data_IF_576757333045
#
_entry.id   IF_576757333045
#
_cell.length_a   1.000
_cell.length_b   1.000
_cell.length_c   1.000
_cell.angle_alpha   90.00
_cell.angle_beta   90.00
_cell.angle_gamma   90.00
#
_symmetry.space_group_name_H-M   'P 1'
#
loop_
_entity.id
_entity.type
_entity.pdbx_description
1 polymer ?
#
# COMPACT_ATOMS: atom_id res chain seq x y z
N UNK A 1 -37.46 -59.33 -44.29
CA UNK A 1 -38.32 -60.29 -43.99
C UNK A 1 -39.47 -59.44 -43.35
N UNK A 2 -40.73 -59.23 -44.14
CA UNK A 2 -41.90 -58.53 -43.84
C UNK A 2 -42.65 -59.33 -43.49
N UNK A 3 -43.34 -58.45 -42.10
CA UNK A 3 -44.90 -58.71 -41.86
C UNK A 3 -45.57 -57.18 -40.89
N UNK A 4 -46.66 -57.12 -41.33
CA UNK A 4 -47.28 -55.70 -40.84
C UNK A 4 -48.12 -56.05 -39.84
N UNK A 5 -49.10 -55.01 -39.36
CA UNK A 5 -49.24 -54.31 -38.25
C UNK A 5 -50.62 -55.17 -37.60
N UNK A 6 -51.11 -54.27 -36.07
CA UNK A 6 -52.09 -53.81 -35.55
C UNK A 6 -51.92 -53.07 -33.47
N UNK A 7 -52.50 -52.17 -33.64
CA UNK A 7 -54.17 -51.53 -33.75
C UNK A 7 -53.86 -50.61 -32.93
N UNK A 8 -55.00 -49.51 -33.45
CA UNK A 8 -55.23 -48.14 -32.55
C UNK A 8 -56.56 -48.36 -31.57
N UNK A 9 -56.44 -47.91 -30.39
CA UNK A 9 -56.88 -47.49 -29.85
C UNK A 9 -56.86 -46.74 -28.62
N UNK A 10 -57.06 -45.32 -28.32
CA UNK A 10 -58.37 -44.59 -27.78
C UNK A 10 -58.58 -43.80 -26.68
N UNK A 11 -58.14 -42.78 -26.83
CA UNK A 11 -58.75 -42.00 -25.76
C UNK A 11 -59.33 -41.53 -24.43
N UNK A 12 -58.40 -41.50 -23.50
CA UNK A 12 -59.74 -41.55 -21.98
C UNK A 12 -58.75 -40.04 -21.75
N UNK A 13 -59.01 -38.47 -21.30
CA UNK A 13 -58.63 -37.47 -20.65
C UNK A 13 -59.09 -37.71 -18.84
N UNK A 14 -58.06 -38.23 -17.93
CA UNK A 14 -58.12 -37.37 -17.13
C UNK A 14 -57.00 -36.36 -16.61
N UNK A 15 -58.22 -34.97 -16.39
CA UNK A 15 -57.56 -33.84 -15.35
C UNK A 15 -56.80 -34.26 -14.46
N UNK A 16 -55.57 -33.66 -14.62
CA UNK A 16 -54.44 -33.75 -13.43
C UNK A 16 -54.11 -31.59 -13.17
N UNK A 17 -54.90 -31.36 -12.60
CA UNK A 17 -54.18 -30.48 -11.80
C UNK A 17 -52.87 -30.71 -11.21
N UNK A 18 -52.22 -29.93 -11.95
CA UNK A 18 -50.49 -30.24 -11.49
C UNK A 18 -50.56 -28.77 -10.32
N UNK A 19 -50.22 -28.96 -9.24
CA UNK A 19 -49.84 -28.00 -8.32
C UNK A 19 -49.10 -26.94 -9.22
N UNK A 20 -49.39 -25.53 -8.81
CA UNK A 20 -48.90 -24.48 -9.47
C UNK A 20 -47.77 -24.27 -8.79
N UNK A 21 -46.89 -24.75 -7.47
CA UNK A 21 -45.74 -24.65 -7.11
C UNK A 21 -44.48 -25.62 -7.07
N UNK A 22 -43.88 -25.67 -7.15
CA UNK A 22 -42.62 -26.74 -7.12
C UNK A 22 -42.76 -27.48 -5.02
N UNK A 23 -42.37 -28.03 -4.59
CA UNK A 23 -42.28 -28.17 -3.31
C UNK A 23 -40.95 -27.76 -2.67
N UNK A 24 -40.35 -26.84 -3.28
CA UNK A 24 -38.90 -26.31 -3.09
C UNK A 24 -39.00 -24.81 -3.00
N UNK A 25 -39.54 -24.18 -3.05
CA UNK A 25 -39.90 -22.12 -2.61
C UNK A 25 -39.07 -22.01 -1.17
N UNK A 26 -39.48 -23.07 -0.38
CA UNK A 26 -39.25 -23.10 1.39
C UNK A 26 -37.50 -22.99 1.64
N UNK A 27 -36.49 -23.35 0.86
CA UNK A 27 -34.96 -23.32 1.10
C UNK A 27 -34.64 -21.78 1.21
N UNK A 28 -35.12 -21.70 2.57
CA UNK A 28 -34.44 -19.90 3.01
C UNK A 28 -32.72 -20.32 2.93
N UNK A 29 -32.51 -19.85 1.79
CA UNK A 29 -31.28 -19.78 1.01
C UNK A 29 -30.06 -18.95 2.12
N UNK A 30 -29.38 -19.66 2.97
CA UNK A 30 -28.85 -18.90 4.09
C UNK A 30 -27.95 -17.90 3.70
N UNK A 31 -27.86 -16.61 3.81
CA UNK A 31 -27.16 -15.59 3.84
C UNK A 31 -25.89 -15.70 4.20
N UNK A 32 -25.64 -16.63 5.65
CA UNK A 32 -24.09 -16.57 5.56
C UNK A 32 -23.11 -17.44 4.38
N UNK A 33 -24.06 -18.22 3.24
CA UNK A 33 -23.34 -18.92 2.43
C UNK A 33 -22.97 -18.18 1.12
N UNK A 34 -23.51 -16.62 1.51
CA UNK A 34 -23.02 -15.92 0.66
C UNK A 34 -21.57 -15.30 0.65
N UNK A 35 -21.43 -15.28 1.47
CA UNK A 35 -20.41 -14.52 2.06
C UNK A 35 -19.34 -15.94 1.41
N UNK A 36 -19.76 -17.00 1.13
CA UNK A 36 -18.47 -18.25 0.56
C UNK A 36 -18.63 -18.52 -0.60
N UNK A 37 -19.45 -17.35 -1.53
CA UNK A 37 -19.24 -17.46 -2.63
C UNK A 37 -19.13 -16.61 -3.53
N UNK A 38 -18.91 -15.36 -2.54
CA UNK A 38 -17.89 -14.14 -2.98
C UNK A 38 -16.48 -14.23 -3.78
N UNK A 39 -16.39 -14.48 -5.15
CA UNK A 39 -14.84 -14.57 -5.31
C UNK A 39 -14.07 -13.49 -5.03
N UNK A 40 -12.68 -13.58 -4.07
CA UNK A 40 -11.93 -12.86 -3.58
C UNK A 40 -12.43 -11.64 -2.91
N UNK A 41 -13.04 -11.86 -1.77
CA UNK A 41 -13.74 -10.26 -1.49
C UNK A 41 -12.78 -8.96 -1.55
N UNK A 42 -11.47 -9.46 -0.63
CA UNK A 42 -10.86 -8.78 -0.09
C UNK A 42 -9.71 -8.59 -0.91
N UNK A 43 -9.97 -8.78 -2.11
CA UNK A 43 -8.93 -8.47 -3.35
C UNK A 43 -9.56 -7.79 -4.42
N UNK A 44 -10.75 -7.75 -4.69
CA UNK A 44 -11.11 -6.41 -5.25
C UNK A 44 -10.94 -5.00 -5.35
N UNK A 45 -10.61 -4.78 -3.99
CA UNK A 45 -10.10 -3.10 -4.24
C UNK A 45 -8.44 -3.34 -4.41
N UNK A 46 -7.68 -3.95 -4.00
CA UNK A 46 -6.39 -3.83 -4.40
C UNK A 46 -6.18 -4.26 -5.30
N UNK A 47 -6.60 -5.27 -6.11
CA UNK A 47 -6.32 -5.69 -7.68
C UNK A 47 -6.92 -4.49 -8.47
N UNK A 48 -7.82 -3.41 -8.35
CA UNK A 48 -8.36 -2.29 -9.02
C UNK A 48 -7.44 -1.33 -8.80
N UNK A 49 -7.62 -1.28 -7.39
CA UNK A 49 -6.26 0.10 -7.32
C UNK A 49 -4.94 -0.33 -7.83
N UNK A 50 -4.39 -1.56 -8.00
CA UNK A 50 -3.22 -1.64 -8.69
C UNK A 50 -3.34 -1.89 -10.16
N UNK A 51 -4.38 -2.35 -10.43
CA UNK A 51 -4.49 -2.19 -12.17
C UNK A 51 -4.58 -0.74 -12.32
N UNK A 52 -5.89 0.34 -11.63
CA UNK A 52 -5.59 1.61 -12.20
C UNK A 52 -4.02 2.38 -12.06
N UNK A 53 -3.72 2.38 -10.88
CA UNK A 53 -2.50 3.02 -10.64
C UNK A 53 -1.82 2.41 -11.80
N UNK A 54 -1.59 1.18 -12.42
CA UNK A 54 -0.50 0.75 -13.23
C UNK A 54 -0.88 1.31 -14.57
N UNK A 55 -2.16 1.50 -15.14
CA UNK A 55 -2.79 2.07 -16.52
C UNK A 55 -1.92 3.88 -16.67
N UNK A 56 -2.52 4.28 -15.11
CA UNK A 56 -2.03 5.69 -15.14
C UNK A 56 -0.51 5.62 -15.40
N UNK A 57 0.10 5.35 -14.46
CA UNK A 57 1.74 5.49 -14.76
C UNK A 57 2.32 4.33 -15.52
N UNK A 58 1.82 3.59 -16.65
CA UNK A 58 2.11 3.60 -17.85
C UNK A 58 2.20 4.64 -19.18
N UNK A 59 0.42 5.42 -18.85
CA UNK A 59 0.39 6.06 -19.60
C UNK A 59 1.02 7.08 -19.80
N UNK A 60 1.45 8.00 -18.37
CA UNK A 60 2.12 9.01 -18.26
C UNK A 60 3.80 8.49 -18.46
N UNK A 61 4.10 7.16 -18.61
CA UNK A 61 5.66 6.96 -18.79
C UNK A 61 5.80 6.87 -20.29
N UNK A 62 4.71 6.39 -20.79
CA UNK A 62 4.38 6.49 -22.62
C UNK A 62 4.43 7.55 -22.89
N UNK A 63 3.82 8.63 -22.76
CA UNK A 63 3.66 9.97 -23.02
C UNK A 63 4.75 10.44 -23.29
N UNK A 64 5.94 10.34 -21.80
CA UNK A 64 7.26 10.91 -21.59
C UNK A 64 8.19 10.56 -22.30
N UNK A 65 8.43 9.01 -22.34
CA UNK A 65 9.67 8.16 -22.84
C UNK A 65 9.47 8.14 -24.23
N UNK A 66 8.42 8.09 -24.73
CA UNK A 66 8.22 7.34 -26.27
C UNK A 66 7.42 8.70 -27.05
N UNK A 67 6.39 9.15 -26.78
CA UNK A 67 5.47 10.05 -27.48
C UNK A 67 6.43 11.53 -27.48
N UNK A 68 6.78 12.13 -26.33
CA UNK A 68 7.59 13.37 -26.59
C UNK A 68 8.50 13.01 -27.56
N UNK A 69 9.81 12.34 -27.34
CA UNK A 69 11.06 12.32 -27.98
C UNK A 69 10.14 11.75 -29.51
N UNK A 70 9.46 11.34 -29.67
CA UNK A 70 8.96 10.81 -30.95
C UNK A 70 8.47 12.48 -31.64
N UNK A 71 7.55 12.95 -31.12
CA UNK A 71 7.07 14.24 -31.74
C UNK A 71 8.48 15.25 -31.47
N UNK A 72 9.34 15.63 -31.02
CA UNK A 72 10.08 16.99 -30.78
C UNK A 72 11.07 16.31 -31.44
N UNK A 73 11.52 15.39 -31.32
CA UNK A 73 13.09 15.16 -31.99
C UNK A 73 12.84 13.84 -33.66
N UNK A 74 11.22 13.20 -33.58
CA UNK A 74 11.73 12.71 -34.51
C UNK A 74 12.10 10.65 -34.77
N UNK A 75 12.66 10.95 -32.99
CA UNK A 75 13.27 9.28 -33.16
C UNK A 75 12.41 8.59 -32.55
N UNK A 76 12.35 7.22 -33.23
CA UNK A 76 11.43 6.01 -33.27
C UNK A 76 12.24 5.46 -32.14
N UNK A 77 11.39 5.26 -31.05
CA UNK A 77 12.16 4.69 -29.86
C UNK A 77 10.74 3.47 -29.22
N UNK A 78 9.86 3.07 -29.89
CA UNK A 78 8.68 2.44 -29.55
C UNK A 78 9.30 1.08 -29.13
N UNK A 79 10.83 0.80 -29.45
CA UNK A 79 11.42 -0.50 -28.54
C UNK A 79 11.73 -0.52 -27.08
N UNK A 80 11.48 0.70 -26.39
CA UNK A 80 11.52 0.74 -25.07
C UNK A 80 10.59 0.49 -24.49
N UNK A 81 9.29 0.40 -24.98
CA UNK A 81 8.13 -0.12 -24.28
C UNK A 81 8.09 -1.62 -23.70
N UNK A 82 8.49 -2.73 -24.16
CA UNK A 82 8.34 -3.70 -23.27
C UNK A 82 8.99 -3.85 -22.12
N UNK A 83 10.38 -3.31 -22.09
CA UNK A 83 10.77 -3.36 -20.94
C UNK A 83 11.62 -2.01 -20.46
N UNK A 84 11.50 -0.92 -20.99
CA UNK A 84 12.10 0.18 -19.97
C UNK A 84 10.66 0.91 -19.77
N UNK A 85 9.56 1.21 -20.35
CA UNK A 85 8.36 1.75 -19.96
C UNK A 85 7.84 0.68 -18.48
N UNK A 86 7.80 -0.54 -18.89
CA UNK A 86 7.25 -1.90 -17.58
C UNK A 86 8.51 -1.55 -16.64
N UNK A 87 9.69 -1.73 -16.31
CA UNK A 87 10.70 -0.95 -15.36
C UNK A 87 10.72 -0.12 -15.03
N UNK A 88 9.67 0.61 -15.42
CA UNK A 88 9.23 2.30 -14.37
C UNK A 88 8.43 2.28 -14.21
N UNK A 89 7.14 1.52 -14.81
CA UNK A 89 6.41 1.46 -13.72
C UNK A 89 6.22 0.79 -12.78
N UNK A 90 6.62 -0.45 -13.24
CA UNK A 90 6.77 -1.42 -11.75
C UNK A 90 7.19 -1.01 -10.59
N UNK A 91 7.84 -0.15 -10.43
CA UNK A 91 8.79 -0.11 -9.01
C UNK A 91 8.04 1.35 -8.44
N UNK A 92 7.06 2.29 -9.31
CA UNK A 92 6.18 2.81 -8.74
C UNK A 92 4.94 2.81 -8.53
N UNK A 93 4.58 1.28 -8.50
CA UNK A 93 3.19 1.08 -8.35
C UNK A 93 3.64 0.51 -6.90
N UNK A 94 4.73 -0.41 -6.86
CA UNK A 94 5.28 -1.45 -5.90
C UNK A 94 5.29 -0.52 -4.92
N UNK A 95 6.09 0.59 -4.76
CA UNK A 95 6.31 1.61 -3.65
C UNK A 95 5.42 2.28 -3.00
N UNK A 96 4.02 2.81 -3.96
CA UNK A 96 2.54 3.28 -4.08
C UNK A 96 2.20 2.08 -3.60
N UNK A 97 1.97 0.91 -3.67
CA UNK A 97 1.26 0.24 -2.66
C UNK A 97 1.77 -0.13 -1.89
N UNK A 98 3.01 0.05 -1.26
CA UNK A 98 4.10 -0.63 -0.36
C UNK A 98 3.55 0.44 1.25
N UNK A 99 3.68 2.13 0.55
CA UNK A 99 3.02 2.93 1.23
C UNK A 99 1.76 3.51 1.64
N UNK A 100 0.80 2.46 0.95
CA UNK A 100 -0.75 2.35 1.14
C UNK A 100 -0.92 1.78 2.30
N UNK A 101 0.06 0.39 2.70
CA UNK A 101 0.12 -0.35 3.31
C UNK A 101 0.03 0.39 4.85
N UNK A 102 1.25 1.22 4.95
CA UNK A 102 1.67 1.97 6.41
C UNK A 102 0.83 3.43 6.42
N UNK A 103 0.59 4.22 5.25
CA UNK A 103 -0.62 5.29 5.34
C UNK A 103 -2.33 4.96 6.12
N UNK A 104 -2.78 3.92 6.26
CA UNK A 104 -3.94 4.02 7.30
C UNK A 104 -3.88 4.03 9.13
N UNK A 105 -2.36 3.15 9.07
CA UNK A 105 -2.11 2.73 10.53
C UNK A 105 -1.57 4.81 10.91
N UNK A 106 -1.00 6.06 10.12
CA UNK A 106 -0.45 7.17 10.82
C UNK A 106 -1.86 7.42 10.53
N UNK A 107 -3.38 7.94 9.77
CA UNK A 107 -4.26 7.89 9.93
C UNK A 107 -5.02 7.84 10.93
N UNK A 108 -4.88 7.13 11.26
CA UNK A 108 -5.68 6.14 12.77
C UNK A 108 -4.78 6.47 13.92
N UNK A 109 -3.50 6.82 13.76
CA UNK A 109 -2.75 7.57 15.26
C UNK A 109 -3.52 9.17 14.85
N UNK A 110 -3.58 9.83 14.02
CA UNK A 110 -4.08 10.64 13.81
C UNK A 110 -5.85 11.16 14.25
N UNK A 111 -6.34 10.55 14.03
CA UNK A 111 -7.81 9.86 14.50
C UNK A 111 -8.10 10.02 15.88
N UNK A 112 -6.74 8.92 16.62
CA UNK A 112 -7.32 8.38 18.03
C UNK A 112 -6.33 10.14 18.50
N UNK A 113 -5.61 10.83 18.15
CA UNK A 113 -5.07 11.63 18.63
C UNK A 113 -6.38 13.03 18.99
N UNK A 114 -6.96 13.15 17.84
CA UNK A 114 -8.00 14.44 17.59
C UNK A 114 -9.02 14.05 17.86
N UNK A 115 -9.47 12.74 18.51
CA UNK A 115 -10.66 12.19 19.44
C UNK A 115 -9.96 11.71 20.60
N UNK A 116 -8.81 11.90 21.42
CA UNK A 116 -8.43 11.70 22.61
C UNK A 116 -8.78 10.35 22.91
N UNK A 117 -9.61 9.63 22.46
CA UNK A 117 -9.67 8.22 22.77
C UNK A 117 -9.84 6.89 22.20
N UNK A 118 -9.50 5.72 22.13
CA UNK A 118 -9.55 4.75 21.17
C UNK A 118 -10.75 3.98 21.65
N UNK A 119 -11.88 4.52 21.90
CA UNK A 119 -13.31 3.28 21.94
C UNK A 119 -13.77 4.03 20.90
N UNK A 120 -13.36 5.18 20.17
CA UNK A 120 -14.41 5.68 18.81
C UNK A 120 -14.27 4.72 18.12
N UNK A 121 -15.05 3.94 17.41
CA UNK A 121 -15.00 3.79 15.87
C UNK A 121 -13.96 4.13 14.82
N UNK A 122 -13.38 3.49 13.68
CA UNK A 122 -13.09 4.22 12.77
C UNK A 122 -14.21 4.26 11.90
N UNK A 123 -14.20 5.65 10.90
CA UNK A 123 -15.25 5.62 9.73
C UNK A 123 -14.69 4.50 8.65
N UNK A 124 -15.55 4.24 8.49
CA UNK A 124 -16.28 2.68 7.34
C UNK A 124 -15.21 2.47 6.18
N UNK A 125 -14.72 3.70 5.30
CA UNK A 125 -13.47 3.68 4.49
C UNK A 125 -12.23 3.06 5.21
N UNK A 126 -12.08 3.84 6.56
CA UNK A 126 -10.42 3.58 6.79
C UNK A 126 -11.11 1.84 7.65
N UNK A 127 -11.34 1.82 8.35
CA UNK A 127 -11.84 0.11 8.50
C UNK A 127 -11.68 -1.13 7.96
N UNK A 128 -12.39 -0.83 6.74
CA UNK A 128 -11.87 -1.49 5.22
C UNK A 128 -11.14 -1.69 4.84
N UNK A 129 -9.49 0.04 4.75
CA UNK A 129 -8.28 0.11 4.12
C UNK A 129 -7.83 -0.74 5.49
N UNK A 130 -7.57 -1.19 6.71
CA UNK A 130 -6.65 -1.78 7.54
C UNK A 130 -6.97 -3.19 7.59
N UNK A 131 -8.12 -3.41 6.84
CA UNK A 131 -8.42 -4.78 6.62
C UNK A 131 -7.44 -5.36 5.10
N UNK A 132 -7.67 -4.63 4.23
CA UNK A 132 -6.87 -5.02 2.89
C UNK A 132 -5.78 -4.49 2.98
N UNK A 133 -4.73 -4.31 3.97
CA UNK A 133 -3.50 -3.85 4.14
C UNK A 133 -2.49 -5.53 3.80
N UNK A 134 -3.09 -6.67 4.24
CA UNK A 134 -2.13 -7.80 4.07
C UNK A 134 -2.26 -8.28 2.59
N UNK A 135 -3.48 -8.15 1.36
CA UNK A 135 -3.48 -8.20 -0.33
C UNK A 135 -2.34 -6.47 -0.80
N UNK A 136 -2.49 -5.97 -0.33
CA UNK A 136 -1.83 -4.44 -1.16
C UNK A 136 -0.29 -4.61 -0.60
N UNK A 137 0.16 -5.06 0.58
CA UNK A 137 1.43 -5.72 0.62
C UNK A 137 1.90 -6.88 -0.40
N UNK A 138 1.34 -7.66 -0.33
CA UNK A 138 1.08 -9.14 -1.26
C UNK A 138 1.17 -8.40 -2.80
N UNK A 139 0.56 -7.86 -2.97
CA UNK A 139 0.41 -6.59 -4.52
C UNK A 139 1.70 -6.63 -4.55
N UNK A 140 2.23 -5.19 -3.49
CA UNK A 140 3.49 -4.64 -3.64
C UNK A 140 4.85 -5.37 -3.82
N UNK A 141 4.51 -6.17 -2.97
CA UNK A 141 5.82 -7.35 -2.98
C UNK A 141 5.87 -7.89 -4.48
N UNK A 142 5.11 -8.61 -5.34
CA UNK A 142 4.99 -9.34 -6.68
C UNK A 142 5.19 -8.10 -7.72
N UNK A 143 4.67 -6.56 -7.81
CA UNK A 143 5.60 -5.76 -8.36
C UNK A 143 6.81 -5.57 -8.21
N UNK A 144 7.13 -5.55 -6.76
CA UNK A 144 8.73 -5.35 -6.32
C UNK A 144 9.72 -6.68 -7.07
N UNK A 145 9.04 -8.04 -7.26
CA UNK A 145 9.93 -9.29 -7.83
C UNK A 145 10.18 -8.54 -9.44
N UNK A 146 8.65 -8.11 -9.65
CA UNK A 146 9.32 -8.22 -11.49
C UNK A 146 9.82 -7.12 -11.53
N UNK A 147 9.79 -6.12 -11.01
CA UNK A 147 10.86 -5.10 -10.74
C UNK A 147 11.87 -5.45 -10.85
N UNK A 148 12.47 -5.88 -10.08
CA UNK A 148 13.99 -7.03 -10.32
C UNK A 148 14.24 -7.87 -11.06
N UNK A 149 13.39 -8.56 -11.54
CA UNK A 149 13.94 -9.49 -12.80
C UNK A 149 14.00 -8.45 -13.58
N UNK A 150 13.15 -7.86 -14.03
CA UNK A 150 13.05 -6.44 -15.28
C UNK A 150 14.57 -5.55 -15.31
N UNK A 151 15.03 -5.28 -14.15
CA UNK A 151 16.06 -4.90 -13.52
C UNK A 151 17.37 -5.60 -13.94
N UNK A 152 17.35 -6.90 -13.66
CA UNK A 152 18.57 -8.10 -13.80
C UNK A 152 18.63 -8.03 -15.32
N UNK A 153 17.22 -7.94 -16.50
CA UNK A 153 17.41 -7.98 -17.78
C UNK A 153 17.77 -6.65 -18.43
N UNK A 154 18.38 -5.62 -17.71
CA UNK A 154 18.81 -4.43 -18.08
C UNK A 154 19.94 -5.50 -19.68
N UNK A 155 21.42 -5.53 -19.10
CA UNK A 155 22.54 -6.35 -19.85
C UNK A 155 22.14 -7.47 -20.82
N UNK A 156 21.76 -8.09 -20.42
CA UNK A 156 20.81 -9.48 -21.43
C UNK A 156 20.33 -8.69 -22.35
N UNK A 157 19.74 -7.51 -22.64
CA UNK A 157 18.81 -6.64 -23.97
C UNK A 157 20.11 -6.48 -25.22
N UNK A 158 19.88 -7.01 -26.33
CA UNK A 158 20.28 -6.25 -27.68
C UNK A 158 20.73 -4.68 -27.98
N UNK A 159 19.58 -4.24 -27.50
CA UNK A 159 19.57 -2.37 -27.44
C UNK A 159 20.94 -2.17 -26.23
N UNK A 160 20.90 -3.00 -24.92
CA UNK A 160 21.95 -2.55 -24.30
C UNK A 160 23.24 -2.83 -25.29
N UNK A 161 23.54 -4.08 -25.82
CA UNK A 161 25.02 -4.43 -26.11
C UNK A 161 25.13 -3.55 -27.37
N UNK A 162 23.84 -2.92 -28.38
CA UNK A 162 24.44 -2.15 -29.49
C UNK A 162 24.81 -0.66 -28.83
N UNK A 163 24.26 -0.32 -27.95
CA UNK A 163 24.82 0.76 -26.96
C UNK A 163 26.01 1.16 -26.38
N UNK A 164 26.44 -0.35 -25.59
CA UNK A 164 28.22 -0.55 -25.36
C UNK A 164 29.04 -0.70 -26.11
N UNK A 165 28.55 -0.86 -27.12
CA UNK A 165 29.24 -0.78 -28.80
C UNK A 165 29.90 0.50 -29.10
N UNK A 166 29.08 1.00 -28.98
CA UNK A 166 28.68 2.04 -29.74
C UNK A 166 29.63 3.72 -28.97
N UNK A 167 29.01 2.82 -27.29
CA UNK A 167 30.12 3.97 -26.67
C UNK A 167 31.35 3.57 -26.52
N UNK A 168 32.00 2.01 -26.53
CA UNK A 168 33.27 1.77 -26.74
C UNK A 168 34.02 2.53 -28.24
N UNK A 169 33.43 2.51 -28.91
CA UNK A 169 33.31 3.36 -30.60
C UNK A 169 34.26 4.60 -30.35
N UNK A 170 33.09 5.15 -30.09
CA UNK A 170 32.47 6.37 -29.41
C UNK A 170 33.98 6.97 -28.38
N UNK A 171 34.80 6.48 -27.87
CA UNK A 171 36.15 6.71 -26.77
C UNK A 171 36.82 6.28 -27.13
N UNK A 172 36.97 5.10 -28.50
CA UNK A 172 38.36 5.02 -28.94
C UNK A 172 38.75 6.35 -30.11
N UNK A 173 37.53 6.52 -30.59
CA UNK A 173 37.39 8.17 -32.13
C UNK A 173 37.89 8.94 -30.73
N UNK A 174 37.54 9.17 -29.45
CA UNK A 174 37.88 10.58 -28.44
C UNK A 174 39.13 10.33 -28.05
N UNK A 175 39.80 9.21 -28.27
CA UNK A 175 41.07 8.77 -27.42
C UNK A 175 41.37 9.16 -26.11
N UNK A 176 40.06 8.73 -25.25
CA UNK A 176 39.52 8.75 -24.05
C UNK A 176 40.10 7.51 -23.73
N UNK A 177 41.71 7.72 -22.86
CA UNK A 177 41.55 6.03 -22.29
C UNK A 177 41.01 5.41 -21.17
N UNK A 178 40.22 6.40 -20.01
CA UNK A 178 39.80 6.13 -19.31
C UNK A 178 38.68 6.80 -18.83
N UNK A 179 37.72 5.60 -19.18
CA UNK A 179 36.40 5.91 -18.74
C UNK A 179 35.03 6.06 -17.78
N UNK A 180 36.25 5.72 -16.39
CA UNK A 180 35.93 5.88 -14.88
C UNK A 180 35.29 7.09 -14.27
N UNK A 181 33.99 7.17 -13.52
CA UNK A 181 33.43 8.08 -13.56
C UNK A 181 32.79 7.76 -12.01
N UNK A 182 33.79 7.86 -11.01
CA UNK A 182 34.03 7.65 -9.63
C UNK A 182 32.19 8.31 -8.77
N UNK A 183 32.07 8.91 -8.83
CA UNK A 183 30.17 9.60 -8.60
C UNK A 183 29.52 8.82 -9.44
N UNK A 184 29.21 8.60 -10.50
CA UNK A 184 28.41 7.46 -11.05
C UNK A 184 28.36 6.09 -10.85
N UNK A 185 29.83 5.49 -10.11
CA UNK A 185 29.82 4.44 -9.85
C UNK A 185 29.28 4.22 -8.57
N UNK A 186 29.42 5.27 -7.63
CA UNK A 186 29.38 5.10 -6.21
C UNK A 186 27.78 5.49 -6.52
N UNK A 187 27.08 6.22 -6.66
CA UNK A 187 25.84 5.95 -6.95
C UNK A 187 25.21 4.82 -6.88
N UNK A 188 25.35 3.97 -8.38
CA UNK A 188 24.91 2.62 -9.15
C UNK A 188 25.07 1.70 -7.85
N UNK A 189 26.64 1.77 -7.03
CA UNK A 189 26.70 0.81 -6.13
C UNK A 189 25.51 0.63 -4.94
N UNK A 190 25.81 1.49 -4.36
CA UNK A 190 24.59 2.09 -3.20
C UNK A 190 23.23 1.97 -3.49
N UNK A 191 22.63 2.48 -4.32
CA UNK A 191 21.25 2.11 -5.07
C UNK A 191 21.42 0.78 -5.32
N UNK A 192 21.80 0.10 -5.56
CA UNK A 192 21.73 -0.97 -6.01
C UNK A 192 21.81 -2.44 -4.92
N UNK A 193 22.50 -1.73 -3.71
CA UNK A 193 22.65 -2.52 -3.03
C UNK A 193 21.46 -2.37 -1.76
N UNK A 194 20.80 -1.21 -1.81
CA UNK A 194 19.64 -1.17 -0.78
C UNK A 194 18.11 -1.36 -1.47
N UNK A 195 18.39 -1.42 -2.99
CA UNK A 195 17.19 -2.25 -3.37
C UNK A 195 16.87 -3.76 -3.16
N UNK A 196 18.22 -4.42 -3.24
CA UNK A 196 18.37 -5.79 -3.07
C UNK A 196 17.85 -6.08 -1.16
N UNK A 197 18.49 -5.31 -0.56
CA UNK A 197 18.73 -5.10 1.05
C UNK A 197 16.43 -4.99 1.49
N UNK A 198 16.15 -3.79 0.40
CA UNK A 198 14.34 -3.70 0.48
C UNK A 198 13.79 -4.72 0.23
N UNK A 199 14.11 -5.52 -1.29
CA UNK A 199 13.81 -6.18 -1.43
C UNK A 199 13.44 -7.83 -0.63
N UNK A 200 14.97 -8.05 0.02
CA UNK A 200 14.73 -8.60 1.11
C UNK A 200 14.00 -9.12 2.44
N UNK A 201 13.94 -7.97 2.62
CA UNK A 201 12.49 -7.57 3.95
C UNK A 201 11.23 -7.68 3.18
N UNK A 202 11.12 -6.97 2.51
CA UNK A 202 9.69 -7.43 1.42
C UNK A 202 10.10 -8.94 1.39
N UNK A 203 11.01 -9.62 1.21
CA UNK A 203 10.38 -11.11 1.16
C UNK A 203 10.23 -11.86 2.64
N UNK A 204 10.45 -11.51 3.22
CA UNK A 204 10.65 -11.82 4.99
C UNK A 204 9.30 -11.46 5.32
N UNK A 205 8.38 -10.07 5.08
CA UNK A 205 7.59 -9.44 5.46
C UNK A 205 6.44 -10.55 4.76
N UNK A 206 6.40 -10.85 3.42
CA UNK A 206 5.60 -11.95 2.76
C UNK A 206 5.56 -13.51 2.94
N UNK A 207 6.72 -14.19 3.73
CA UNK A 207 7.12 -15.71 4.03
C UNK A 207 5.86 -15.70 5.19
N UNK A 208 6.20 -14.26 5.84
CA UNK A 208 5.71 -14.40 7.40
C UNK A 208 4.10 -14.08 7.26
N UNK A 209 3.64 -13.47 5.67
CA UNK A 209 2.09 -13.45 5.44
C UNK A 209 1.52 -14.54 5.41
N UNK A 210 2.08 -15.94 4.93
CA UNK A 210 1.82 -17.03 5.15
C UNK A 210 1.23 -17.54 5.94
N UNK A 211 -0.38 -18.03 6.43
CA UNK A 211 -0.72 -18.27 7.45
C UNK A 211 0.15 -19.30 8.10
N UNK A 212 0.37 -20.77 7.84
CA UNK A 212 1.49 -21.48 9.18
C UNK A 212 2.39 -21.14 9.27
N UNK A 213 2.91 -19.80 8.45
CA UNK A 213 4.42 -19.28 9.37
C UNK A 213 3.57 -18.10 10.62
N UNK A 214 2.09 -17.39 9.90
CA UNK A 214 1.60 -16.46 10.79
C UNK A 214 1.02 -17.15 12.00
N UNK A 215 0.98 -17.92 11.89
CA UNK A 215 0.13 -18.95 13.03
C UNK A 215 1.07 -19.53 14.33
N UNK A 216 2.41 -19.40 13.64
CA UNK A 216 3.82 -20.02 14.60
C UNK A 216 4.05 -18.86 15.71
N UNK A 217 3.94 -17.55 14.79
CA UNK A 217 4.62 -16.72 15.73
C UNK A 217 3.79 -16.15 16.69
N UNK A 218 4.22 -15.30 17.77
CA UNK A 218 3.37 -14.94 18.62
C UNK A 218 3.02 -13.16 18.49
N UNK A 219 2.23 -12.22 19.07
CA UNK A 219 1.81 -10.99 18.51
C UNK A 219 2.76 -10.20 18.45
N UNK A 220 3.73 -10.30 19.13
CA UNK A 220 5.10 -9.02 19.51
C UNK A 220 5.55 -9.41 18.44
N UNK A 221 6.18 -10.60 18.09
CA UNK A 221 7.09 -11.45 16.68
C UNK A 221 6.45 -10.54 15.76
N UNK A 222 5.02 -11.03 15.00
CA UNK A 222 4.52 -10.74 14.33
C UNK A 222 4.81 -9.12 13.84
N UNK A 223 4.08 -8.42 15.42
CA UNK A 223 4.31 -7.10 15.31
C UNK A 223 5.65 -6.47 14.59
N UNK A 224 6.69 -6.84 15.82
CA UNK A 224 8.28 -6.69 15.24
C UNK A 224 7.96 -6.84 13.49
N UNK A 225 8.02 -7.58 13.02
CA UNK A 225 7.99 -8.00 11.78
C UNK A 225 7.31 -7.10 10.75
N UNK A 226 5.52 -7.18 11.03
CA UNK A 226 5.15 -6.74 10.05
C UNK A 226 4.98 -4.92 10.67
N UNK A 227 5.56 -4.39 11.22
CA UNK A 227 5.36 -3.21 11.73
C UNK A 227 6.99 -2.86 11.61
N UNK A 228 8.01 -2.87 12.33
CA UNK A 228 9.60 -2.40 12.34
C UNK A 228 10.03 -2.51 11.05
N UNK A 229 9.86 -3.98 10.98
CA UNK A 229 10.62 -4.48 9.35
C UNK A 229 9.63 -3.70 8.18
N UNK A 230 8.81 -3.73 8.54
CA UNK A 230 7.76 -3.24 7.59
C UNK A 230 8.32 -1.39 6.78
N UNK A 231 8.43 -0.81 8.31
CA UNK A 231 8.73 0.65 7.98
C UNK A 231 10.26 0.68 7.30
N UNK A 232 10.97 -0.25 8.40
CA UNK A 232 12.32 -0.52 7.53
C UNK A 232 12.32 -0.61 5.76
N UNK A 233 11.23 -1.55 5.57
CA UNK A 233 11.48 -1.70 3.82
C UNK A 233 11.30 -0.44 3.07
N UNK A 234 10.19 0.25 3.57
CA UNK A 234 9.73 1.32 3.04
C UNK A 234 10.61 2.47 3.10
N UNK A 235 11.25 2.92 4.02
CA UNK A 235 12.94 3.38 4.16
C UNK A 235 13.79 3.35 3.28
N UNK A 236 14.19 1.90 3.09
CA UNK A 236 15.53 0.85 2.26
C UNK A 236 14.75 1.48 0.96
N UNK A 237 13.22 1.22 0.28
CA UNK A 237 12.75 0.89 -0.88
C UNK A 237 12.75 2.76 -1.15
N UNK A 238 12.19 3.42 -0.68
CA UNK A 238 12.69 5.19 -0.70
C UNK A 238 13.82 5.45 -0.79
N UNK A 239 14.63 5.41 -0.26
CA UNK A 239 16.18 5.51 -0.07
C UNK A 239 16.63 5.14 -1.34
N UNK A 240 16.74 3.66 -2.06
CA UNK A 240 16.89 3.36 -2.98
C UNK A 240 16.76 4.76 -4.10
N UNK A 241 15.08 4.75 -4.19
CA UNK A 241 14.23 5.46 -5.31
C UNK A 241 15.53 7.12 -5.22
N UNK A 242 15.31 7.45 -4.07
CA UNK A 242 16.40 9.22 -3.73
C UNK A 242 17.39 8.82 -3.96
N UNK A 243 18.37 7.56 -4.09
CA UNK A 243 20.18 7.57 -4.80
C UNK A 243 19.83 7.19 -5.97
N UNK A 244 19.27 6.54 -6.45
CA UNK A 244 18.42 6.77 -7.84
C UNK A 244 18.70 8.12 -8.71
N UNK A 245 18.24 8.80 -7.87
CA UNK A 245 17.85 10.08 -8.40
C UNK A 245 18.75 11.15 -8.41
N UNK A 246 19.89 11.13 -7.42
CA UNK A 246 21.02 11.70 -7.46
C UNK A 246 20.82 13.21 -7.27
N UNK A 247 21.67 13.32 -9.21
CA UNK A 247 21.53 14.59 -9.51
C UNK A 247 20.43 14.76 -10.48
N UNK A 248 19.35 14.33 -10.75
CA UNK A 248 18.28 14.29 -11.48
C UNK A 248 17.54 15.24 -11.00
N UNK A 249 17.10 15.07 -9.52
CA UNK A 249 16.25 16.65 -8.82
C UNK A 249 16.96 17.91 -9.76
N UNK A 250 17.80 18.42 -9.81
CA UNK A 250 17.91 19.74 -10.29
C UNK A 250 18.25 19.95 -11.95
N UNK A 251 18.43 18.93 -12.52
CA UNK A 251 18.70 18.65 -13.83
C UNK A 251 17.40 19.30 -14.89
N UNK A 252 16.79 20.23 -15.11
CA UNK A 252 15.58 20.68 -16.26
C UNK A 252 15.13 19.80 -17.69
N UNK A 253 16.18 19.39 -17.55
CA UNK A 253 16.36 18.32 -18.79
C UNK A 253 15.32 17.28 -18.37
N UNK A 254 15.01 16.83 -17.24
CA UNK A 254 14.31 15.29 -17.05
C UNK A 254 12.65 16.08 -17.00
N UNK A 255 12.17 17.55 -16.77
CA UNK A 255 11.16 18.09 -17.05
C UNK A 255 10.24 18.00 -18.37
N UNK A 256 9.73 17.35 -18.60
CA UNK A 256 9.18 17.19 -20.08
C UNK A 256 7.99 17.53 -20.60
N UNK A 257 7.66 18.71 -21.23
CA UNK A 257 6.09 19.35 -21.12
C UNK A 257 5.36 19.64 -19.52
N UNK A 258 6.65 20.42 -18.47
CA UNK A 258 6.37 20.80 -17.44
C UNK A 258 6.06 19.53 -16.48
N UNK A 259 5.66 18.12 -16.77
CA UNK A 259 5.42 16.69 -16.31
C UNK A 259 7.18 16.44 -15.28
N UNK A 260 6.45 16.41 -14.20
CA UNK A 260 7.93 15.79 -13.50
C UNK A 260 8.40 14.35 -13.94
N UNK A 261 10.13 13.96 -13.49
CA UNK A 261 10.32 12.82 -13.57
C UNK A 261 9.69 11.52 -12.62
N UNK A 262 9.22 10.63 -13.33
CA UNK A 262 8.24 8.92 -13.16
C UNK A 262 9.13 9.12 -11.60
N UNK A 263 10.08 8.88 -10.88
CA UNK A 263 10.79 8.95 -9.61
C UNK A 263 9.90 10.10 -8.75
N UNK A 264 10.08 10.86 -8.67
CA UNK A 264 9.27 12.12 -8.18
C UNK A 264 8.00 11.96 -7.66
N UNK A 265 7.10 11.50 -8.42
CA UNK A 265 6.03 10.85 -8.12
C UNK A 265 5.89 9.58 -7.34
N UNK A 266 7.03 8.18 -7.57
CA UNK A 266 6.85 7.46 -6.74
C UNK A 266 7.37 7.94 -5.51
N UNK A 267 7.98 8.51 -4.89
CA UNK A 267 8.69 8.76 -3.78
C UNK A 267 7.71 10.15 -3.06
N UNK A 268 6.79 10.50 -3.66
CA UNK A 268 5.85 11.53 -2.84
C UNK A 268 5.49 11.06 -1.74
N UNK A 269 4.30 9.93 -2.59
CA UNK A 269 3.67 9.33 -0.72
C UNK A 269 4.60 8.28 0.09
N UNK A 270 5.31 7.67 -0.67
CA UNK A 270 6.21 7.30 1.02
C UNK A 270 7.32 8.46 1.58
N UNK A 271 7.56 9.32 1.46
CA UNK A 271 8.33 10.40 1.89
C UNK A 271 7.10 11.25 3.06
N UNK A 272 5.87 11.24 2.59
CA UNK A 272 5.06 11.61 3.36
C UNK A 272 4.69 10.36 4.80
N UNK A 273 4.44 9.27 3.96
CA UNK A 273 4.25 8.28 5.13
C UNK A 273 5.19 7.97 6.56
N UNK A 274 6.83 8.12 5.52
CA UNK A 274 7.90 8.37 6.45
C UNK A 274 8.38 9.59 7.82
N UNK A 275 7.55 10.93 7.01
CA UNK A 275 7.45 12.14 7.49
C UNK A 275 6.39 11.58 8.77
N UNK A 276 5.30 11.47 8.37
CA UNK A 276 4.26 11.49 9.35
C UNK A 276 4.27 10.12 10.68
N UNK A 277 5.68 9.19 9.84
CA UNK A 277 6.19 8.12 11.01
C UNK A 277 6.89 9.11 12.53
N UNK A 278 7.90 9.35 11.41
CA UNK A 278 8.74 10.17 12.61
C UNK A 278 8.27 11.15 13.45
N UNK A 279 7.30 11.72 13.15
CA UNK A 279 6.36 12.79 14.02
C UNK A 279 5.69 11.93 15.08
N UNK A 280 5.05 10.67 14.38
CA UNK A 280 4.42 10.03 15.70
C UNK A 280 5.70 9.22 16.28
N UNK A 281 7.02 9.04 16.24
CA UNK A 281 8.12 8.82 17.28
C UNK A 281 8.38 9.83 18.09
N UNK A 282 8.36 11.15 18.04
CA UNK A 282 8.58 11.92 18.76
C UNK A 282 7.77 11.87 19.90
N UNK A 283 9.08 11.87 21.25
CA UNK A 283 8.23 11.13 22.70
C UNK A 283 7.04 12.27 22.96
N UNK A 284 6.85 13.40 22.58
CA UNK A 284 5.09 14.07 23.42
C UNK A 284 4.02 13.04 22.84
N UNK A 285 4.48 13.03 21.51
CA UNK A 285 3.02 12.53 20.63
C UNK A 285 2.89 10.65 20.94
N UNK A 286 4.32 10.33 20.85
CA UNK A 286 4.42 8.61 21.21
C UNK A 286 3.53 8.31 22.52
N UNK A 287 4.14 9.08 23.45
CA UNK A 287 3.83 8.80 25.08
C UNK A 287 2.29 8.88 24.79
N UNK A 288 1.52 10.02 24.42
CA UNK A 288 0.31 10.61 24.67
C UNK A 288 -0.67 9.55 23.48
N UNK A 289 -0.09 8.98 22.42
CA UNK A 289 -0.42 8.16 22.06
C UNK A 289 -0.74 6.78 22.53
N UNK A 290 0.23 6.11 22.89
CA UNK A 290 0.68 5.10 24.02
C UNK A 290 -0.63 5.36 25.28
N UNK A 291 -0.52 6.46 26.07
CA UNK A 291 -1.72 6.31 27.01
C UNK A 291 -3.21 6.60 26.59
N UNK A 292 -3.67 6.44 25.25
CA UNK A 292 -5.02 6.79 24.76
C UNK A 292 -4.93 5.09 24.44
N UNK A 293 -3.86 4.73 23.77
CA UNK A 293 -4.02 3.06 23.40
C UNK A 293 -4.36 2.24 24.45
N UNK A 294 -3.84 2.64 25.58
CA UNK A 294 -4.24 1.97 27.01
C UNK A 294 -5.04 2.27 27.93
N UNK A 295 -6.10 3.09 26.81
CA UNK A 295 -7.74 3.26 27.90
C UNK A 295 -7.66 4.68 28.16
N UNK A 296 -6.82 5.53 28.00
CA UNK A 296 -6.88 7.46 28.64
C UNK A 296 -8.03 7.60 27.83
N UNK A 297 -8.70 8.80 28.23
CA UNK A 297 -9.14 9.52 27.69
C UNK A 297 -9.48 10.69 27.56
N UNK A 298 -9.34 11.49 26.97
CA UNK A 298 -9.46 13.32 27.37
C UNK A 298 -10.54 13.73 28.04
N UNK A 299 -11.92 12.71 28.18
CA UNK A 299 -12.89 14.14 28.52
C UNK A 299 -13.15 12.97 30.24
N UNK A 300 -12.43 12.14 30.32
CA UNK A 300 -12.51 11.46 31.65
C UNK A 300 -11.41 12.65 32.77
N UNK A 301 -10.51 13.21 32.52
CA UNK A 301 -9.58 13.95 32.61
C UNK A 301 -10.38 15.53 33.45
N UNK A 302 -11.10 15.74 32.43
CA UNK A 302 -12.36 16.98 32.43
C UNK A 302 -12.92 16.64 33.89
N UNK A 303 -13.85 15.55 33.61
CA UNK A 303 -15.11 15.06 34.56
C UNK A 303 -14.13 14.60 36.09
N UNK A 304 -12.96 14.14 35.85
CA UNK A 304 -12.16 14.23 37.23
C UNK A 304 -11.26 15.55 37.96
N UNK A 305 -10.93 16.34 36.80
CA UNK A 305 -10.73 17.84 37.13
C UNK A 305 -11.78 18.31 37.75
N UNK A 306 -13.15 18.31 37.15
CA UNK A 306 -13.88 19.08 37.59
C UNK A 306 -14.78 18.49 38.61
N UNK A 307 -14.59 17.23 39.02
CA UNK A 307 -14.72 16.49 40.62
C UNK A 307 -14.32 17.23 41.06
N UNK A 308 -12.77 16.68 41.39
CA UNK A 308 -12.00 17.17 42.02
C UNK A 308 -12.11 18.53 42.93
N UNK A 309 -12.54 19.98 42.16
CA UNK A 309 -12.02 21.19 41.94
C UNK A 309 -13.88 21.53 42.69
N UNK A 310 -14.88 20.64 42.69
CA UNK A 310 -16.20 20.63 43.35
C UNK A 310 -16.23 20.45 44.68
N UNK A 311 -15.39 19.32 44.52
CA UNK A 311 -15.17 18.51 46.24
C UNK A 311 -14.41 19.66 47.21
N UNK A 312 -13.28 20.21 46.44
CA UNK A 312 -12.74 20.76 46.99
C UNK A 312 -13.30 22.35 47.63
N UNK A 313 -14.45 22.94 46.74
CA UNK A 313 -14.49 23.79 46.93
C UNK A 313 -16.23 23.72 48.19
N UNK A 314 -16.76 22.75 48.05
CA UNK A 314 -17.68 21.90 48.69
C UNK A 314 -16.61 21.45 50.29
N UNK A 315 -15.95 21.21 50.81
CA UNK A 315 -14.80 21.31 51.84
C UNK A 315 -14.96 22.58 51.79
N UNK A 316 -14.38 23.89 51.54
CA UNK A 316 -13.92 24.79 51.89
C UNK A 316 -15.14 25.57 52.25
N UNK A 317 -16.70 25.09 51.75
CA UNK A 317 -17.31 26.06 52.64
C UNK A 317 -18.15 25.84 53.62
N UNK A 318 -17.60 24.26 53.97
CA UNK A 318 -18.61 23.43 54.89
C UNK A 318 -17.09 23.73 56.25
N UNK A 319 -16.06 24.19 55.60
CA UNK A 319 -15.04 24.38 57.06
C UNK A 319 -15.80 26.55 57.44
N UNK A 320 -15.65 27.10 56.32
CA UNK A 320 -16.34 28.61 56.60
C UNK A 320 -17.86 28.72 57.23
N UNK A 321 -18.48 27.71 57.36
CA UNK A 321 -19.66 27.51 58.04
C UNK A 321 -19.54 27.09 59.20
N UNK A 322 -18.74 26.16 59.32
CA UNK A 322 -17.78 25.51 61.09
C UNK A 322 -17.82 26.81 61.73
N UNK A 323 -16.27 27.56 61.16
CA UNK A 323 -15.94 28.80 62.01
C UNK A 323 -17.03 29.86 61.81
N UNK A 324 -18.33 30.01 61.38
CA UNK A 324 -19.02 31.15 61.75
C UNK A 324 -20.17 30.86 62.61
N UNK A 325 -20.39 29.44 62.48
CA UNK A 325 -21.00 29.03 63.79
C UNK A 325 -20.56 28.86 65.42
N UNK A 326 -19.24 28.76 64.99
CA UNK A 326 -18.47 29.06 66.33
C UNK A 326 -17.88 30.17 66.90
N UNK A 327 -18.55 31.75 66.17
CA UNK A 327 -18.15 33.49 66.21
C UNK A 327 -19.47 33.17 67.05
N UNK A 328 -20.05 32.79 66.40
CA UNK A 328 -21.78 33.33 67.04
C UNK A 328 -21.99 32.34 68.78
N UNK A 329 -21.05 31.70 69.32
CA UNK A 329 -21.32 31.07 70.49
C UNK A 329 -20.41 31.65 71.35
#
# INVERSE_FOLDING_TARGET
MELSPIGNSGISTRNSKWPKHPPFDDFEYPSQLDSQLEFFPLWRFPVKLAGGLSIVVFLYTLLRDIIHPYITESKNVFYRIPILVMNKMLPVVAIILLASVYLPGSLAAIFQLYHGTKYRQFPQWLAHWMLVRKQLGLISFFYAVLHAFFSLCYPMRRSYRYKLLNWAYQQVKQNKEDAWIEDDVWRMEIYVSLGILGLAILAILTVTSVPSVSNSLNWREFQCIQSKMGYCALFLCTLHALVYAWRKWVELKYFVWYTPPTFIIAVFLPTLVLLCKTVFLFPCLARRLGRIRRGWEWKSRYKKESKCNIDVMEDQATAERLTRTAEDS
#
